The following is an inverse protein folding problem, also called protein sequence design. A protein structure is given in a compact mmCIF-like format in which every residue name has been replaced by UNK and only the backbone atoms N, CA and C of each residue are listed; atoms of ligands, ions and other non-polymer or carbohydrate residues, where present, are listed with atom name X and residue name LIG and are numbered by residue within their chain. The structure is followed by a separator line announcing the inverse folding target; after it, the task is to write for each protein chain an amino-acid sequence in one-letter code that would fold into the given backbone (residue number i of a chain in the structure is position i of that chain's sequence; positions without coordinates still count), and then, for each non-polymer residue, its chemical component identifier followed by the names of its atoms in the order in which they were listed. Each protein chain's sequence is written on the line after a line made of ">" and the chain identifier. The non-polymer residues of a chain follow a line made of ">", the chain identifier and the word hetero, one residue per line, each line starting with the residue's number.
data_IF_409659532792
#
_entry.id   IF_409659532792
#
_cell.length_a   1.000
_cell.length_b   1.000
_cell.length_c   1.000
_cell.angle_alpha   90.00
_cell.angle_beta   90.00
_cell.angle_gamma   90.00
#
_symmetry.space_group_name_H-M   'P 1'
#
loop_
_entity.id
_entity.type
_entity.pdbx_description
1 polymer ?
#
# COMPACT_ATOMS: atom_id res chain seq x y z
N UNK A 1 -21.38 -21.14 -13.70
CA UNK A 1 -19.95 -21.10 -14.15
C UNK A 1 -19.29 -19.87 -13.58
N UNK A 2 -18.59 -19.95 -11.68
CA UNK A 2 -17.67 -18.99 -11.26
C UNK A 2 -16.79 -18.13 -12.03
N UNK A 3 -17.42 -17.26 -12.66
CA UNK A 3 -15.87 -16.31 -13.10
C UNK A 3 -16.00 -15.60 -11.42
N UNK A 4 -14.70 -15.95 -11.14
CA UNK A 4 -13.75 -15.76 -9.81
C UNK A 4 -12.84 -14.38 -10.22
N UNK A 5 -13.71 -13.46 -9.92
CA UNK A 5 -13.29 -11.99 -9.81
C UNK A 5 -11.94 -12.46 -9.38
N UNK A 6 -11.03 -11.30 -10.00
CA UNK A 6 -9.87 -10.89 -9.55
C UNK A 6 -10.05 -10.83 -8.35
N UNK A 7 -9.43 -11.39 -7.00
CA UNK A 7 -9.12 -11.04 -5.64
C UNK A 7 -8.88 -9.29 -6.07
N UNK A 8 -10.01 -8.40 -5.61
CA UNK A 8 -9.11 -7.62 -5.72
C UNK A 8 -8.99 -7.11 -4.03
N UNK A 9 -7.38 -7.07 -3.76
CA UNK A 9 -7.54 -6.95 -2.49
C UNK A 9 -8.32 -5.94 -2.18
N UNK A 10 -9.39 -5.89 -1.11
CA UNK A 10 -9.89 -5.04 -0.64
C UNK A 10 -9.52 -4.39 0.56
N UNK A 11 -8.62 -3.72 0.31
CA UNK A 11 -8.07 -2.69 0.93
C UNK A 11 -8.60 -1.45 1.38
N UNK A 12 -9.34 -1.31 2.45
CA UNK A 12 -10.20 -0.19 2.81
C UNK A 12 -9.52 0.94 2.50
N UNK A 13 -10.02 2.03 1.92
CA UNK A 13 -8.89 3.13 1.77
C UNK A 13 -8.69 3.92 3.07
N UNK A 14 -8.31 4.00 3.70
CA UNK A 14 -7.93 4.60 5.00
C UNK A 14 -7.10 5.43 5.30
N UNK A 15 -6.13 5.76 3.77
CA UNK A 15 -5.24 6.43 3.59
C UNK A 15 -5.91 7.96 3.56
N UNK A 16 -7.12 8.37 2.99
CA UNK A 16 -7.50 9.93 3.17
C UNK A 16 -8.11 9.93 4.58
N UNK A 17 -8.57 9.15 5.15
CA UNK A 17 -9.17 9.50 7.31
C UNK A 17 -8.11 9.46 7.70
N UNK A 18 -7.00 8.96 7.46
CA UNK A 18 -5.26 9.14 8.22
C UNK A 18 -5.36 10.39 8.18
N UNK A 19 -5.14 10.80 6.91
CA UNK A 19 -4.40 12.18 6.12
C UNK A 19 -5.25 13.42 6.33
N UNK A 20 -6.24 13.16 6.85
CA UNK A 20 -7.37 14.31 7.58
C UNK A 20 -6.78 14.49 8.62
N UNK A 21 -6.96 13.12 9.69
CA UNK A 21 -6.99 13.47 11.32
C UNK A 21 -5.59 13.46 11.57
N UNK A 22 -4.66 12.77 10.95
CA UNK A 22 -3.05 12.71 11.12
C UNK A 22 -2.28 14.18 10.13
N UNK A 23 -3.19 14.30 9.21
CA UNK A 23 -1.88 15.32 8.80
C UNK A 23 -1.39 14.53 7.38
N UNK A 24 -0.48 15.39 6.55
CA UNK A 24 0.50 14.39 5.37
C UNK A 24 1.58 13.57 6.42
N UNK A 25 2.08 14.69 7.18
CA UNK A 25 3.06 14.17 8.37
C UNK A 25 3.00 13.00 9.01
N UNK A 26 1.73 13.13 9.43
CA UNK A 26 1.53 11.87 10.47
C UNK A 26 1.00 10.94 9.51
N UNK A 27 0.25 10.60 8.38
CA UNK A 27 0.41 9.60 7.25
C UNK A 27 1.13 8.82 6.75
N UNK A 28 3.03 9.90 6.75
CA UNK A 28 3.81 9.62 6.36
C UNK A 28 4.45 8.36 7.78
N UNK A 29 4.38 8.93 8.52
CA UNK A 29 4.72 8.59 9.58
C UNK A 29 3.99 6.67 10.03
N UNK A 30 2.70 6.65 9.19
CA UNK A 30 2.20 5.51 9.78
C UNK A 30 2.42 4.93 8.83
N UNK A 31 2.51 5.01 7.07
CA UNK A 31 3.25 3.93 6.54
C UNK A 31 4.55 3.92 7.01
N UNK A 32 5.46 4.35 7.22
CA UNK A 32 6.43 4.06 7.88
C UNK A 32 6.60 3.12 9.27
N UNK A 33 5.41 3.25 10.06
CA UNK A 33 5.37 2.23 10.82
C UNK A 33 4.91 0.77 10.35
N UNK A 34 3.92 1.02 9.46
CA UNK A 34 3.61 -0.15 9.12
C UNK A 34 4.81 -0.71 7.79
N UNK A 35 5.51 -0.26 7.06
CA UNK A 35 6.79 -0.78 6.51
C UNK A 35 7.39 -0.94 7.79
N UNK A 36 8.25 -0.88 8.37
CA UNK A 36 8.94 -1.76 10.04
C UNK A 36 8.17 -2.46 10.64
N UNK A 37 6.51 -3.12 10.52
CA UNK A 37 5.99 -3.93 10.91
C UNK A 37 6.28 -5.28 9.69
N UNK A 38 5.99 -4.97 8.14
CA UNK A 38 6.02 -6.35 7.27
C UNK A 38 7.40 -6.15 6.80
N UNK A 39 8.58 -5.53 7.23
CA UNK A 39 9.92 -5.12 6.35
C UNK A 39 10.68 -6.92 7.32
N UNK A 40 11.54 -7.17 6.97
CA UNK A 40 12.40 -8.41 6.91
C UNK A 40 13.51 -7.61 8.13
N UNK A 41 13.50 -8.31 9.02
CA UNK A 41 14.76 -6.84 10.44
C UNK A 41 16.28 -7.65 9.64
N UNK A 42 16.22 -8.44 8.77
CA UNK A 42 17.61 -8.26 8.71
C UNK A 42 18.32 -7.78 7.91
N UNK A 43 17.44 -7.60 6.39
CA UNK A 43 17.67 -7.57 5.06
C UNK A 43 17.65 -5.75 5.10
N UNK A 44 16.43 -4.86 6.15
CA UNK A 44 15.75 -3.54 5.65
C UNK A 44 15.26 -3.29 4.92
N UNK A 45 14.00 -4.54 4.11
CA UNK A 45 12.95 -4.57 3.15
C UNK A 45 12.07 -5.64 2.92
N UNK A 46 10.93 -4.85 2.63
CA UNK A 46 9.83 -6.52 2.60
C UNK A 46 9.95 -7.01 1.34
N UNK A 47 10.25 -8.37 2.04
CA UNK A 47 10.42 -9.38 1.18
C UNK A 47 9.20 -10.18 1.09
N UNK A 48 9.03 -10.94 -0.33
CA UNK A 48 8.12 -12.34 0.28
C UNK A 48 7.85 -13.06 1.53
N UNK A 49 8.99 -13.58 1.98
CA UNK A 49 8.48 -14.47 3.01
C UNK A 49 8.28 -13.16 4.68
N UNK A 50 8.94 -12.22 4.53
CA UNK A 50 8.47 -11.43 5.35
C UNK A 50 6.83 -10.67 5.42
N UNK A 51 6.94 -10.40 4.18
CA UNK A 51 5.11 -9.93 3.96
C UNK A 51 4.26 -11.01 4.68
N UNK A 52 4.98 -13.04 3.88
CA UNK A 52 3.96 -13.88 4.08
C UNK A 52 3.86 -14.33 5.31
N UNK A 53 4.74 -13.52 6.30
CA UNK A 53 4.43 -14.09 7.58
C UNK A 53 4.13 -13.22 8.49
N UNK A 54 4.38 -11.49 8.33
CA UNK A 54 3.66 -11.00 8.80
C UNK A 54 1.97 -10.54 8.54
N UNK A 55 1.75 -10.98 7.47
CA UNK A 55 0.28 -11.05 7.21
C UNK A 55 -0.09 -11.92 7.69
N UNK A 56 0.43 -13.15 7.57
CA UNK A 56 -0.51 -14.15 8.56
C UNK A 56 -0.52 -13.79 9.80
N UNK A 57 0.44 -13.04 10.68
CA UNK A 57 0.54 -12.90 12.17
C UNK A 57 -0.33 -11.48 12.08
N UNK A 58 -1.20 -10.56 11.26
CA UNK A 58 -2.05 -9.58 11.04
C UNK A 58 -3.14 -10.46 10.93
N UNK A 59 -3.44 -11.53 11.12
CA UNK A 59 -4.98 -12.23 10.93
C UNK A 59 -5.26 -12.04 9.04
N UNK A 60 -4.32 -11.75 8.42
CA UNK A 60 -4.52 -11.48 7.30
C UNK A 60 -4.11 -12.94 6.24
N UNK A 61 -4.94 -14.13 6.99
CA UNK A 61 -4.35 -15.88 6.35
C UNK A 61 -4.96 -16.03 5.05
N UNK A 62 -5.72 -15.18 4.45
CA UNK A 62 -6.15 -15.68 3.47
C UNK A 62 -5.59 -15.03 1.89
N UNK A 63 -4.50 -14.60 2.03
CA UNK A 63 -3.59 -14.19 0.89
C UNK A 63 -2.27 -15.54 1.11
N UNK A 64 -2.63 -15.87 -0.46
CA UNK A 64 -2.07 -16.67 -1.32
C UNK A 64 -0.82 -16.27 -1.41
N UNK A 65 -0.28 -17.47 -1.56
CA UNK A 65 1.17 -16.88 -1.96
C UNK A 65 1.64 -16.62 -3.39
N UNK A 66 0.62 -16.11 -4.62
CA UNK A 66 0.37 -15.36 -5.52
C UNK A 66 0.04 -13.91 -5.34
N UNK A 67 -1.03 -13.90 -4.51
CA UNK A 67 -1.44 -12.74 -4.28
C UNK A 67 -0.24 -11.80 -3.63
N UNK A 68 0.58 -12.39 -2.64
CA UNK A 68 2.07 -11.55 -2.15
C UNK A 68 2.55 -11.17 -3.18
N UNK A 69 2.97 -12.19 -4.25
CA UNK A 69 3.97 -12.33 -4.99
C UNK A 69 3.87 -11.27 -6.24
N UNK A 70 2.34 -11.30 -6.47
CA UNK A 70 1.27 -9.90 -7.02
C UNK A 70 1.69 -8.50 -6.59
N UNK A 71 1.74 -9.10 -5.05
CA UNK A 71 1.95 -7.44 -3.96
C UNK A 71 3.52 -6.58 -4.28
N UNK A 72 4.16 -7.79 -4.41
CA UNK A 72 5.94 -7.33 -4.90
C UNK A 72 6.10 -6.65 -5.79
N UNK A 73 5.57 -7.47 -6.73
CA UNK A 73 5.87 -7.45 -8.01
C UNK A 73 5.22 -5.56 -8.70
N UNK A 74 4.29 -5.82 -8.09
CA UNK A 74 3.45 -4.30 -8.58
C UNK A 74 3.93 -3.06 -7.92
N UNK A 75 4.53 -3.27 -6.88
CA UNK A 75 5.52 -1.92 -6.32
C UNK A 75 7.25 -1.88 -6.18
N UNK A 76 7.38 -2.96 -6.62
CA UNK A 76 9.23 -3.24 -7.00
C UNK A 76 9.50 -2.81 -8.16
N UNK A 77 10.22 -1.27 -8.41
CA UNK A 77 10.35 -0.66 -9.30
C UNK A 77 11.75 -0.60 -9.61
N UNK A 78 12.76 -1.34 -8.76
CA UNK A 78 14.15 -1.46 -9.10
C UNK A 78 14.62 -2.66 -9.70
N UNK A 79 13.67 -3.89 -9.19
CA UNK A 79 13.53 -5.16 -9.59
C UNK A 79 14.27 -5.95 -8.85
N UNK A 80 14.63 -5.63 -7.17
CA UNK A 80 15.65 -6.34 -6.57
C UNK A 80 14.56 -7.75 -6.09
N UNK A 81 13.18 -7.65 -6.13
CA UNK A 81 12.77 -8.93 -5.47
C UNK A 81 12.06 -8.99 -3.93
N UNK A 82 12.05 -7.29 -3.96
CA UNK A 82 11.61 -6.55 -2.33
C UNK A 82 10.54 -5.31 -2.44
N UNK A 83 10.56 -4.59 -1.62
CA UNK A 83 9.77 -3.51 -1.60
C UNK A 83 10.92 -3.00 -0.68
N UNK A 84 11.50 -1.75 -0.73
CA UNK A 84 11.90 -0.35 0.13
C UNK A 84 10.92 0.14 0.76
N UNK A 85 11.34 1.62 1.51
CA UNK A 85 10.03 2.27 1.63
C UNK A 85 9.57 2.80 1.24
N UNK A 86 9.96 3.65 0.22
CA UNK A 86 9.14 4.32 -0.90
C UNK A 86 8.96 3.94 -1.69
N UNK A 87 9.47 2.42 -2.09
CA UNK A 87 8.15 1.37 -2.95
C UNK A 87 6.98 1.18 -2.48
N UNK A 88 6.70 0.81 -1.34
CA UNK A 88 5.77 0.33 -0.49
C UNK A 88 4.92 1.75 -0.10
N UNK A 89 5.46 2.77 0.04
CA UNK A 89 4.89 4.21 0.39
C UNK A 89 4.07 4.36 -1.31
N UNK A 90 4.90 4.35 -2.12
CA UNK A 90 4.00 4.46 -3.25
C UNK A 90 3.33 3.64 -3.87
N UNK A 91 3.15 1.87 -3.65
CA UNK A 91 1.80 1.18 -3.87
C UNK A 91 0.84 1.16 -3.01
N UNK A 92 0.88 2.02 -1.80
CA UNK A 92 0.03 2.36 -1.00
C UNK A 92 -0.93 3.25 -1.33
N UNK A 93 0.08 4.52 -1.59
CA UNK A 93 -0.46 5.64 -2.63
C UNK A 93 -1.70 5.39 -3.95
N UNK A 94 -0.84 4.34 -4.45
CA UNK A 94 -2.02 3.56 -6.06
C UNK A 94 -2.96 3.06 -5.46
N UNK A 95 -2.71 2.25 -4.46
CA UNK A 95 -3.90 1.64 -4.25
C UNK A 95 -4.97 2.44 -3.50
N UNK A 96 -4.51 3.45 -3.18
CA UNK A 96 -5.75 4.52 -2.41
C UNK A 96 -6.13 5.18 -3.87
N UNK A 97 -7.13 4.92 -4.71
CA UNK A 97 -7.92 5.71 -5.69
C UNK A 97 -8.43 7.38 -5.19
N UNK A 98 -8.47 7.16 -3.96
CA UNK A 98 -8.94 9.03 -3.42
C UNK A 98 -7.32 9.78 -3.26
N UNK A 99 -6.39 9.45 -2.93
CA UNK A 99 -5.22 9.81 -3.02
C UNK A 99 -4.38 9.85 -4.75
N UNK A 100 -4.50 8.68 -5.52
CA UNK A 100 -4.20 8.54 -6.88
C UNK A 100 -5.00 9.63 -8.25
N UNK A 101 -6.25 8.84 -7.50
CA UNK A 101 -7.54 9.83 -8.74
C UNK A 101 -7.84 11.00 -8.07
N UNK A 102 -7.29 11.81 -7.20
CA UNK A 102 -7.52 12.78 -6.42
C UNK A 102 -6.25 13.70 -7.26
N UNK A 103 -5.41 13.42 -7.52
CA UNK A 103 -4.83 14.36 -8.55
C UNK A 103 -5.06 14.93 -9.61
N UNK A 104 -6.64 14.73 -10.04
CA UNK A 104 -7.51 15.52 -10.87
C UNK A 104 -8.63 16.41 -10.02
N UNK A 105 -8.55 16.07 -8.63
CA UNK A 105 -9.80 16.85 -8.04
C UNK A 105 -9.49 17.93 -7.11
N UNK A 106 -8.40 17.55 -6.45
CA UNK A 106 -7.53 18.80 -5.97
C UNK A 106 -7.40 20.18 -6.69
N UNK A 107 -7.18 19.80 -7.78
CA UNK A 107 -6.31 20.99 -8.46
C UNK A 107 -7.53 21.73 -9.24
N UNK A 108 -8.83 21.00 -9.30
CA UNK A 108 -10.15 21.56 -9.24
C UNK A 108 -10.79 22.75 -8.04
N UNK A 109 -10.55 22.48 -6.91
CA UNK A 109 -11.28 23.34 -5.45
C UNK A 109 -10.21 24.06 -5.78
N UNK A 110 -9.37 24.54 -6.04
CA UNK A 110 -8.23 25.57 -5.94
C UNK A 110 -8.48 26.39 -6.91
N UNK A 111 -9.40 26.49 -7.78
CA UNK A 111 -9.75 27.71 -8.44
C UNK A 111 -10.80 28.03 -8.70
N UNK A 112 -11.44 29.21 -7.40
CA UNK A 112 -12.31 29.35 -7.68
C UNK A 112 -12.82 29.78 -8.93
N UNK A 113 -13.65 29.55 -10.08
CA UNK A 113 -13.92 30.15 -11.59
C UNK A 113 -14.21 31.48 -10.97
N UNK A 114 -13.66 32.38 -11.52
CA UNK A 114 -13.97 33.94 -11.67
C UNK A 114 -15.12 33.86 -12.69
#
# INVERSE_FOLDING_TARGET
>A
MDARSPTTIHFEDLLPTMADKLGGEGLIKELCNGFQLLMDGKKGLITFDSLKKKSALLGLQDFQDEEIKSMIKEGDLDGDGALNQLEFCMLMFRLSPELTGGAGRLLEEAFPQI
#
